data_IF_447202349631
#
_entry.id   IF_447202349631
#
_cell.length_a   1.000
_cell.length_b   1.000
_cell.length_c   1.000
_cell.angle_alpha   90.00
_cell.angle_beta   90.00
_cell.angle_gamma   90.00
#
_symmetry.space_group_name_H-M   'P 1'
#
loop_
_entity.id
_entity.type
_entity.pdbx_description
1 polymer ?
#
# COMPACT_ATOMS: atom_id res chain seq x y z
N UNK A 1 -4.97 58.95 -44.02
CA UNK A 1 -3.58 58.06 -44.26
C UNK A 1 -3.91 56.38 -44.88
N UNK A 2 -3.57 56.31 -45.57
CA UNK A 2 -3.69 55.46 -46.32
C UNK A 2 -3.03 54.10 -46.03
N UNK A 3 -3.44 52.76 -45.95
CA UNK A 3 -2.34 51.78 -45.87
C UNK A 3 -2.87 50.54 -46.63
N UNK A 4 -2.21 50.32 -48.38
CA UNK A 4 -2.94 49.44 -48.66
C UNK A 4 -2.46 48.14 -48.20
N UNK A 5 -3.07 47.01 -48.37
CA UNK A 5 -2.91 45.74 -48.20
C UNK A 5 -3.43 44.98 -49.59
N UNK A 6 -2.52 44.16 -50.29
CA UNK A 6 -2.83 43.61 -51.19
C UNK A 6 -3.82 42.28 -51.43
N UNK A 7 -4.79 42.78 -52.47
CA UNK A 7 -5.50 41.06 -52.59
C UNK A 7 -4.87 39.83 -52.96
N UNK A 8 -4.34 39.05 -52.56
CA UNK A 8 -3.44 37.82 -53.09
C UNK A 8 -4.00 36.91 -53.80
N UNK A 9 -4.35 36.94 -54.79
CA UNK A 9 -5.22 35.86 -55.68
C UNK A 9 -5.04 34.21 -55.23
N UNK A 10 -6.16 34.10 -55.00
CA UNK A 10 -6.71 32.33 -54.95
C UNK A 10 -6.09 31.44 -56.05
N UNK A 11 -4.89 30.85 -55.90
CA UNK A 11 -4.42 30.11 -56.56
C UNK A 11 -4.95 28.68 -56.26
N UNK A 12 -5.74 27.98 -57.27
CA UNK A 12 -6.13 26.77 -57.46
C UNK A 12 -4.78 26.38 -57.66
N UNK A 13 -4.42 25.31 -56.25
CA UNK A 13 -3.12 24.36 -56.73
C UNK A 13 -3.99 22.74 -56.65
N UNK A 14 -4.70 22.33 -57.98
CA UNK A 14 -4.13 21.19 -58.29
C UNK A 14 -4.62 20.35 -57.81
N UNK A 15 -5.72 19.54 -57.77
CA UNK A 15 -6.12 18.05 -56.88
C UNK A 15 -5.69 16.78 -58.06
N UNK A 16 -4.14 16.93 -57.51
CA UNK A 16 -3.30 15.98 -57.36
C UNK A 16 -3.68 15.07 -56.82
N UNK A 17 -4.00 13.65 -57.45
CA UNK A 17 -4.16 12.29 -56.62
C UNK A 17 -3.37 12.09 -55.79
N UNK A 18 -2.99 12.67 -54.49
CA UNK A 18 -1.61 12.36 -53.49
C UNK A 18 -2.92 11.08 -52.76
N UNK A 19 -2.53 9.89 -53.09
CA UNK A 19 -2.62 8.56 -52.94
C UNK A 19 -2.31 8.67 -51.54
N UNK A 20 -2.97 8.95 -50.48
CA UNK A 20 -2.89 8.56 -49.11
C UNK A 20 -2.68 7.21 -48.86
N UNK A 21 -1.01 6.60 -48.71
CA UNK A 21 -0.84 5.76 -48.76
C UNK A 21 -0.80 5.42 -47.20
N UNK A 22 -1.96 5.35 -46.79
CA UNK A 22 -2.13 4.94 -45.40
C UNK A 22 -0.52 4.43 -44.99
N UNK A 23 -0.07 4.93 -44.05
CA UNK A 23 1.18 4.04 -43.35
C UNK A 23 0.51 3.30 -42.37
N UNK A 24 0.74 1.45 -42.56
CA UNK A 24 0.16 0.55 -41.26
C UNK A 24 0.96 1.31 -39.99
N UNK A 25 1.30 2.24 -40.00
CA UNK A 25 2.06 2.85 -38.49
C UNK A 25 0.94 3.64 -38.06
N UNK A 26 0.73 4.20 -39.05
CA UNK A 26 -0.86 5.48 -38.26
C UNK A 26 -2.03 4.61 -37.92
N UNK A 27 -2.52 3.36 -38.23
CA UNK A 27 -3.29 2.53 -37.84
C UNK A 27 -3.25 1.90 -36.70
N UNK A 28 -2.06 1.35 -36.51
CA UNK A 28 -1.66 0.70 -35.19
C UNK A 28 -1.50 1.25 -33.78
N UNK A 29 -1.74 2.86 -33.75
CA UNK A 29 -2.04 3.39 -32.66
C UNK A 29 -3.70 3.45 -32.30
N UNK A 30 -4.32 3.24 -33.23
CA UNK A 30 -5.69 3.19 -33.48
C UNK A 30 -6.33 1.91 -33.27
N UNK A 31 -5.67 0.84 -33.49
CA UNK A 31 -5.72 -0.77 -32.61
C UNK A 31 -5.33 -0.87 -31.74
N UNK A 32 -4.57 -0.09 -30.90
CA UNK A 32 -3.67 -0.57 -29.46
C UNK A 32 -4.54 0.43 -28.73
N UNK A 33 -5.25 1.45 -29.50
CA UNK A 33 -5.03 2.40 -28.32
C UNK A 33 -4.48 3.35 -27.84
N UNK A 34 -3.31 3.62 -28.26
CA UNK A 34 -2.17 4.08 -27.84
C UNK A 34 -2.57 6.37 -28.13
N UNK A 35 -2.89 6.65 -27.20
CA UNK A 35 -2.76 8.44 -27.55
C UNK A 35 -4.40 9.17 -27.28
N UNK A 36 -5.53 8.41 -27.74
CA UNK A 36 -7.02 8.15 -27.50
C UNK A 36 -7.41 7.87 -26.69
N UNK A 37 -8.98 7.88 -25.79
CA UNK A 37 -9.65 6.94 -25.56
C UNK A 37 -10.47 5.65 -26.08
N UNK A 38 -10.24 4.87 -25.87
CA UNK A 38 -9.06 4.21 -24.38
C UNK A 38 -7.79 3.51 -24.40
N UNK A 39 -7.20 4.82 -23.82
CA UNK A 39 -5.35 4.61 -23.42
C UNK A 39 -5.38 4.03 -22.03
N UNK A 40 -4.94 2.35 -22.39
CA UNK A 40 -4.56 1.86 -21.31
C UNK A 40 -3.66 2.03 -20.55
N UNK A 41 -2.62 3.07 -20.92
CA UNK A 41 -1.65 3.83 -20.01
C UNK A 41 -2.74 5.49 -19.05
N UNK A 42 -3.92 5.55 -19.05
CA UNK A 42 -4.62 6.50 -18.51
C UNK A 42 -5.58 5.66 -17.44
N UNK A 43 -5.48 4.40 -17.03
CA UNK A 43 -6.22 3.41 -16.67
C UNK A 43 -5.88 3.68 -15.39
N UNK A 44 -4.56 4.04 -14.93
CA UNK A 44 -4.53 4.70 -13.28
C UNK A 44 -4.80 6.08 -12.99
N UNK A 45 -6.27 5.44 -12.15
CA UNK A 45 -6.58 6.44 -11.27
C UNK A 45 -6.23 6.45 -9.72
N UNK A 46 -6.55 7.24 -8.90
CA UNK A 46 -6.33 7.24 -7.93
C UNK A 46 -7.57 6.97 -7.22
N UNK A 47 -8.05 5.91 -6.80
CA UNK A 47 -8.87 5.23 -5.73
C UNK A 47 -8.90 5.24 -4.41
N UNK A 48 -9.81 6.16 -4.02
CA UNK A 48 -9.42 5.79 -2.36
C UNK A 48 -9.91 4.90 -1.49
N UNK A 49 -9.25 4.33 -0.56
CA UNK A 49 -9.38 2.58 -0.40
C UNK A 49 -10.35 3.05 0.88
N UNK A 50 -11.48 1.95 0.97
CA UNK A 50 -12.37 2.73 2.20
C UNK A 50 -11.28 2.52 3.43
N UNK A 51 -11.87 2.51 4.33
CA UNK A 51 -11.35 2.34 5.93
C UNK A 51 -12.01 0.70 5.92
N UNK A 52 -11.31 -0.02 6.72
CA UNK A 52 -11.44 -1.36 6.92
C UNK A 52 -12.50 -1.27 8.13
N UNK A 53 -13.57 -1.91 8.26
CA UNK A 53 -14.18 -2.07 9.51
C UNK A 53 -13.23 -3.29 10.34
N UNK A 54 -13.64 -3.19 11.81
CA UNK A 54 -13.23 -4.12 12.67
C UNK A 54 -13.37 -5.72 12.57
N UNK A 55 -14.70 -5.43 11.79
CA UNK A 55 -14.79 -6.93 11.66
C UNK A 55 -13.92 -7.83 9.89
N UNK A 56 -14.08 -7.02 9.11
CA UNK A 56 -13.17 -7.25 8.02
C UNK A 56 -11.56 -8.03 8.79
N UNK A 57 -11.22 -6.62 9.47
CA UNK A 57 -9.62 -6.95 9.88
C UNK A 57 -9.55 -8.25 11.00
N UNK A 58 -10.45 -8.64 11.11
CA UNK A 58 -10.81 -10.20 11.86
C UNK A 58 -10.73 -11.49 10.51
N UNK A 59 -11.77 -11.00 9.97
CA UNK A 59 -11.66 -11.90 9.15
C UNK A 59 -10.70 -12.29 8.19
N UNK A 60 -9.80 -11.13 7.78
CA UNK A 60 -8.53 -10.83 7.16
C UNK A 60 -7.70 -11.72 7.72
N UNK A 61 -7.37 -11.43 8.85
CA UNK A 61 -6.67 -11.97 9.99
C UNK A 61 -6.80 -13.97 10.28
N UNK A 62 -7.95 -14.05 10.11
CA UNK A 62 -8.63 -15.59 10.27
C UNK A 62 -8.45 -16.42 9.02
N UNK A 63 -8.76 -15.66 7.59
CA UNK A 63 -8.91 -16.02 6.70
C UNK A 63 -7.23 -16.23 5.46
N UNK A 64 -6.85 -15.28 5.41
CA UNK A 64 -6.04 -14.70 5.32
C UNK A 64 -4.22 -14.90 5.75
N UNK A 65 -4.21 -16.30 4.98
CA UNK A 65 -2.70 -16.56 5.47
C UNK A 65 -1.24 -15.69 5.54
N UNK A 66 -1.36 -15.03 4.48
CA UNK A 66 -0.92 -13.29 4.63
C UNK A 66 -0.70 -12.54 5.27
N UNK A 67 -1.78 -12.38 5.34
CA UNK A 67 -2.48 -11.17 6.65
C UNK A 67 -2.01 -11.34 8.11
N UNK A 68 -2.44 -12.77 8.47
CA UNK A 68 -2.03 -13.28 9.55
C UNK A 68 -0.22 -13.73 9.99
N UNK A 69 0.56 -14.22 9.05
CA UNK A 69 1.84 -14.01 8.57
C UNK A 69 2.51 -12.79 9.34
N UNK A 70 1.63 -11.95 8.61
CA UNK A 70 2.34 -10.30 8.45
C UNK A 70 2.01 -9.91 10.30
N UNK A 71 0.71 -10.14 10.68
CA UNK A 71 1.08 -9.67 11.91
C UNK A 71 1.96 -10.36 13.50
N UNK A 72 1.67 -11.74 12.68
CA UNK A 72 2.31 -12.69 13.47
C UNK A 72 3.98 -13.04 13.87
N UNK A 73 4.66 -12.78 12.60
CA UNK A 73 5.79 -12.59 11.80
C UNK A 73 7.10 -12.10 13.34
N UNK A 74 6.47 -10.71 13.36
CA UNK A 74 7.02 -9.96 14.32
C UNK A 74 7.56 -9.96 16.14
N UNK A 75 5.85 -9.73 16.22
CA UNK A 75 6.17 -10.55 18.02
C UNK A 75 6.74 -12.03 18.32
N UNK A 76 6.38 -12.79 17.25
CA UNK A 76 6.73 -14.02 17.29
C UNK A 76 8.23 -13.94 17.36
N UNK A 77 8.99 -13.24 16.11
CA UNK A 77 10.51 -13.74 16.39
C UNK A 77 11.13 -12.76 17.56
N UNK A 78 10.54 -11.30 17.98
CA UNK A 78 10.52 -10.74 19.06
C UNK A 78 10.73 -11.18 20.46
N UNK A 79 9.72 -12.29 20.34
CA UNK A 79 9.19 -12.82 21.84
C UNK A 79 10.44 -13.84 22.08
N UNK A 80 10.07 -14.59 21.00
CA UNK A 80 11.36 -15.98 20.76
C UNK A 80 12.61 -16.30 21.63
N UNK A 81 13.30 -14.93 21.98
CA UNK A 81 14.30 -14.85 22.93
C UNK A 81 13.51 -14.31 24.46
N UNK A 82 13.85 -14.68 25.06
CA UNK A 82 13.47 -14.14 26.63
C UNK A 82 14.16 -12.71 27.24
N UNK A 83 13.33 -12.45 28.12
CA UNK A 83 13.96 -11.06 28.64
C UNK A 83 14.66 -11.17 30.21
N UNK A 84 15.09 -10.45 29.76
CA UNK A 84 16.37 -10.22 31.24
C UNK A 84 16.00 -8.63 31.70
N UNK A 85 16.08 -8.91 33.19
CA UNK A 85 15.66 -7.68 34.30
C UNK A 85 16.45 -7.16 34.25
N UNK A 86 17.07 -6.01 34.03
CA UNK A 86 18.63 -5.19 34.98
C UNK A 86 18.45 -3.95 35.17
N UNK A 87 19.19 -4.06 36.52
CA UNK A 87 18.49 -3.03 37.75
C UNK A 87 20.33 -2.69 38.16
N UNK A 88 20.22 -1.29 38.63
CA UNK A 88 21.27 -0.74 39.72
C UNK A 88 21.02 -0.76 41.21
N UNK A 89 19.92 -1.23 41.36
CA UNK A 89 19.60 -1.29 42.80
C UNK A 89 19.93 -2.97 43.39
N UNK A 90 20.87 -3.07 44.40
CA UNK A 90 21.67 -4.39 44.72
C UNK A 90 19.99 -4.58 45.28
N UNK A 91 19.55 -3.62 46.40
CA UNK A 91 18.26 -4.13 47.56
C UNK A 91 17.02 -4.59 46.84
N UNK A 92 16.89 -4.58 45.70
CA UNK A 92 15.76 -5.38 44.80
C UNK A 92 16.25 -6.40 44.31
N UNK A 93 15.52 -7.53 45.03
CA UNK A 93 15.10 -9.00 44.26
C UNK A 93 14.36 -9.20 42.76
N UNK A 94 15.56 -9.00 42.01
CA UNK A 94 15.40 -8.61 40.50
C UNK A 94 14.88 -10.63 39.79
N UNK A 95 15.49 -11.64 40.95
CA UNK A 95 15.16 -12.79 40.07
C UNK A 95 14.06 -13.12 40.92
N UNK A 96 13.33 -12.81 42.04
CA UNK A 96 11.84 -13.22 42.59
C UNK A 96 10.87 -12.12 41.74
N UNK A 97 11.39 -11.15 41.06
CA UNK A 97 10.59 -10.63 40.03
C UNK A 97 10.37 -11.45 38.66
N UNK A 98 11.53 -11.40 38.18
CA UNK A 98 11.64 -12.54 37.13
C UNK A 98 10.52 -13.72 37.31
N UNK A 99 10.55 -14.52 38.67
CA UNK A 99 10.16 -15.85 38.80
C UNK A 99 8.96 -15.42 38.99
N UNK A 100 7.63 -14.32 39.50
CA UNK A 100 6.90 -14.05 39.11
C UNK A 100 5.93 -13.66 38.40
N UNK A 101 7.09 -13.23 37.01
CA UNK A 101 6.98 -13.25 35.61
C UNK A 101 6.61 -14.19 34.82
N UNK A 102 7.59 -15.03 34.92
CA UNK A 102 7.40 -16.53 34.71
C UNK A 102 6.48 -17.24 34.37
N UNK A 103 6.10 -17.36 36.34
CA UNK A 103 4.65 -17.95 36.93
C UNK A 103 3.96 -17.54 35.84
N UNK A 104 3.30 -16.26 35.89
CA UNK A 104 2.05 -14.94 34.93
C UNK A 104 2.50 -15.34 33.81
N UNK A 105 3.52 -16.09 32.70
CA UNK A 105 3.60 -15.91 31.18
C UNK A 105 2.86 -14.67 30.98
N UNK A 106 3.87 -13.85 31.35
CA UNK A 106 4.11 -12.31 31.27
C UNK A 106 4.23 -12.05 29.85
N UNK A 107 5.33 -12.75 29.14
CA UNK A 107 6.10 -12.62 27.74
C UNK A 107 5.01 -13.43 26.84
N UNK A 108 4.37 -14.02 27.27
CA UNK A 108 3.41 -14.74 25.54
C UNK A 108 2.01 -13.38 25.82
N UNK A 109 1.81 -12.98 27.78
CA UNK A 109 0.62 -11.86 27.22
C UNK A 109 1.25 -10.68 26.73
N UNK A 110 2.41 -10.51 26.33
CA UNK A 110 2.53 -9.59 25.91
C UNK A 110 2.84 -9.52 24.54
N UNK A 111 3.17 -10.63 24.07
CA UNK A 111 2.89 -11.41 22.20
C UNK A 111 1.84 -10.92 22.32
N UNK A 112 0.59 -11.43 22.27
CA UNK A 112 -0.72 -11.49 22.32
C UNK A 112 -1.21 -9.91 22.23
N UNK A 113 -0.63 -9.34 23.31
CA UNK A 113 -1.25 -8.03 23.20
C UNK A 113 -0.80 -7.49 22.05
N UNK A 114 0.80 -7.84 21.78
CA UNK A 114 1.10 -6.87 20.51
C UNK A 114 0.73 -7.42 18.98
N UNK A 115 -0.06 -8.72 19.02
CA UNK A 115 -0.74 -8.95 17.63
C UNK A 115 -1.73 -8.24 17.48
N UNK A 116 -2.54 -7.93 18.91
CA UNK A 116 -4.02 -7.28 18.79
C UNK A 116 -3.82 -5.62 18.32
N UNK A 117 -2.61 -5.35 18.80
CA UNK A 117 -2.34 -3.94 18.86
C UNK A 117 -2.05 -3.64 17.41
N UNK A 118 -1.23 -4.60 16.50
CA UNK A 118 -1.03 -4.46 15.20
C UNK A 118 -2.26 -4.89 14.33
N UNK A 119 -3.23 -5.62 14.65
CA UNK A 119 -4.31 -6.11 13.73
C UNK A 119 -5.73 -4.51 14.45
N UNK A 120 -5.61 -3.65 15.57
CA UNK A 120 -6.54 -3.08 15.53
C UNK A 120 -5.98 -1.87 15.95
N UNK A 121 -4.76 -1.84 16.37
CA UNK A 121 -4.31 -0.33 16.41
C UNK A 121 -3.52 -0.20 17.94
N UNK A 122 -4.26 -0.79 18.78
CA UNK A 122 -3.96 -0.86 20.05
C UNK A 122 -4.52 -1.78 21.10
N UNK A 123 -3.97 -2.19 22.40
CA UNK A 123 -4.30 -3.55 22.93
C UNK A 123 -3.79 -3.13 24.93
N UNK A 124 -4.47 -3.56 25.53
CA UNK A 124 -4.27 -4.09 26.74
C UNK A 124 -4.17 -5.28 27.33
N UNK A 125 -3.01 -5.02 28.24
CA UNK A 125 -2.33 -6.23 29.02
C UNK A 125 -3.06 -6.19 30.77
N UNK A 126 -3.54 -7.30 30.99
CA UNK A 126 -4.00 -7.25 32.97
C UNK A 126 -3.26 -8.53 33.01
N UNK A 127 -2.90 -8.20 34.06
CA UNK A 127 -2.24 -9.46 35.02
C UNK A 127 -2.71 -9.22 36.57
N UNK A 128 -3.17 -10.39 36.13
CA UNK A 128 -3.69 -10.63 38.35
C UNK A 128 -3.03 -11.68 38.42
#
# INVERSE_FOLDING_TARGET
MATKKKTKAIAKTDTTDATIMARPDDYANAVTGLGGPPDKGQATFFQRRPRLSPEELYHWYEQDALASRLIDRLPDDATREGFKLTGEDETFNWNALMSDLEDMDALNAVADAWRWARLQGGALIVLA
#
